data_IF_382078622403
#
_entry.id   IF_382078622403
#
_cell.length_a   1.000
_cell.length_b   1.000
_cell.length_c   1.000
_cell.angle_alpha   90.00
_cell.angle_beta   90.00
_cell.angle_gamma   90.00
#
_symmetry.space_group_name_H-M   'P 1'
#
loop_
_entity.id
_entity.type
_entity.pdbx_description
1 polymer ?
#
# COMPACT_ATOMS: atom_id res chain seq x y z
N UNK A 1 -15.44 -10.13 -7.96
CA UNK A 1 -14.23 -9.23 -7.81
C UNK A 1 -12.89 -9.81 -7.92
N UNK A 2 -12.22 -9.06 -8.84
CA UNK A 2 -11.15 -9.60 -8.91
C UNK A 2 -10.04 -8.48 -8.37
N UNK A 3 -9.48 -8.71 -7.51
CA UNK A 3 -8.02 -7.96 -7.09
C UNK A 3 -6.83 -8.69 -7.47
N UNK A 4 -6.11 -7.72 -7.60
CA UNK A 4 -4.64 -7.69 -7.80
C UNK A 4 -3.49 -7.48 -7.17
N UNK A 5 -2.54 -8.35 -6.86
CA UNK A 5 -1.93 -8.31 -5.48
C UNK A 5 -0.55 -8.58 -5.61
N UNK A 6 0.43 -7.94 -4.64
CA UNK A 6 1.59 -8.40 -4.81
C UNK A 6 1.74 -8.66 -3.59
N UNK A 7 2.76 -9.83 -3.48
CA UNK A 7 3.35 -10.35 -2.11
C UNK A 7 4.63 -9.24 -2.28
N UNK A 8 4.91 -8.72 -1.04
CA UNK A 8 6.34 -8.03 -0.71
C UNK A 8 7.22 -8.61 0.19
N UNK A 9 8.44 -8.18 0.33
CA UNK A 9 9.23 -8.41 1.81
C UNK A 9 9.85 -7.09 2.16
N UNK A 10 9.51 -6.48 3.42
CA UNK A 10 10.31 -5.35 4.21
C UNK A 10 11.14 -6.20 4.99
N UNK A 11 12.21 -5.47 5.28
CA UNK A 11 13.28 -5.63 6.76
C UNK A 11 12.38 -6.01 8.01
N UNK A 12 11.83 -7.16 7.92
CA UNK A 12 11.26 -7.51 9.37
C UNK A 12 9.88 -8.00 8.97
N UNK A 13 9.08 -7.37 8.34
CA UNK A 13 7.75 -7.57 8.26
C UNK A 13 7.20 -7.67 6.17
N UNK A 14 6.45 -8.95 6.32
CA UNK A 14 5.74 -8.81 5.20
C UNK A 14 4.83 -8.01 4.87
N UNK A 15 4.04 -7.32 3.34
CA UNK A 15 3.24 -6.93 2.71
C UNK A 15 2.52 -7.43 1.79
N UNK A 16 0.94 -7.58 1.51
CA UNK A 16 0.19 -7.49 0.33
C UNK A 16 0.02 -7.00 0.21
N UNK A 17 0.46 -5.88 -1.18
CA UNK A 17 0.83 -4.97 -1.93
C UNK A 17 -0.82 -5.13 -2.82
N UNK A 18 -2.04 -3.88 -2.96
CA UNK A 18 -2.88 -3.73 -3.48
C UNK A 18 -2.69 -2.44 -4.52
N UNK A 19 -3.04 -2.75 -6.05
CA UNK A 19 -3.17 -1.76 -6.56
C UNK A 19 -4.40 -1.33 -7.26
N UNK A 20 -4.80 -0.05 -6.48
CA UNK A 20 -5.73 0.76 -6.97
C UNK A 20 -5.31 2.22 -7.83
N UNK A 21 -4.67 2.14 -8.32
CA UNK A 21 -4.47 3.28 -9.19
C UNK A 21 -5.21 3.02 -10.37
N UNK A 22 -5.94 2.23 -10.67
CA UNK A 22 -7.00 2.63 -11.81
C UNK A 22 -7.90 2.67 -11.40
N UNK A 23 -8.40 2.18 -10.09
CA UNK A 23 -9.54 2.40 -9.47
C UNK A 23 -9.72 2.08 -8.23
N UNK A 24 -9.94 3.29 -7.44
CA UNK A 24 -9.71 3.17 -5.96
C UNK A 24 -10.40 1.79 -5.49
N UNK A 25 -10.06 1.58 -3.89
CA UNK A 25 -10.32 0.25 -3.12
C UNK A 25 -11.11 0.54 -2.24
N UNK A 26 -11.99 -0.13 -2.03
CA UNK A 26 -13.03 -0.41 -1.23
C UNK A 26 -13.26 -2.00 -0.78
N UNK A 27 -12.62 -1.75 0.61
CA UNK A 27 -12.52 -2.75 1.62
C UNK A 27 -12.50 -2.61 2.94
N UNK A 28 -13.76 -3.87 3.20
CA UNK A 28 -13.99 -3.49 5.01
C UNK A 28 -12.54 -4.47 5.64
N UNK A 29 -12.94 -3.98 7.01
CA UNK A 29 -11.70 -5.07 7.84
C UNK A 29 -11.98 -5.97 7.94
N UNK A 30 -12.74 -6.39 7.78
CA UNK A 30 -12.81 -8.14 7.98
C UNK A 30 -12.31 -8.85 6.61
N UNK A 31 -12.46 -7.83 5.46
CA UNK A 31 -11.86 -8.47 4.20
C UNK A 31 -10.14 -8.19 4.04
N UNK A 32 -9.91 -7.11 4.25
CA UNK A 32 -8.17 -6.99 4.77
C UNK A 32 -7.70 -8.59 5.81
N UNK A 33 -8.60 -8.32 6.98
CA UNK A 33 -8.00 -9.22 7.62
C UNK A 33 -8.01 -10.70 6.99
N UNK A 34 -9.37 -11.03 6.13
CA UNK A 34 -9.03 -12.66 5.37
C UNK A 34 -8.03 -12.83 4.38
N UNK A 35 -7.69 -11.51 3.71
CA UNK A 35 -6.74 -11.14 3.22
C UNK A 35 -5.35 -11.74 3.60
N UNK A 36 -5.30 -10.65 4.69
CA UNK A 36 -4.29 -11.08 5.80
C UNK A 36 -3.70 -12.30 5.99
N UNK A 37 -4.79 -13.55 6.09
CA UNK A 37 -4.76 -14.61 6.97
C UNK A 37 -4.03 -15.72 6.29
N UNK A 38 -2.92 -15.93 6.97
CA UNK A 38 -1.94 -17.06 6.57
C UNK A 38 -2.44 -18.20 6.26
N UNK A 39 -3.69 -18.62 6.94
CA UNK A 39 -4.32 -19.87 6.97
C UNK A 39 -5.29 -20.04 5.65
N UNK A 40 -6.16 -19.24 5.37
CA UNK A 40 -7.22 -18.76 4.58
C UNK A 40 -6.78 -17.72 3.58
N UNK A 41 -5.80 -17.19 3.51
CA UNK A 41 -5.97 -15.78 2.40
C UNK A 41 -4.58 -16.04 1.58
N UNK A 42 -4.11 -15.12 1.51
CA UNK A 42 -2.79 -14.83 1.17
C UNK A 42 -1.40 -14.50 2.46
N UNK A 43 -1.80 -13.75 3.49
CA UNK A 43 -0.75 -14.13 4.21
C UNK A 43 0.13 -12.56 3.90
N UNK A 44 -0.25 -12.15 5.20
CA UNK A 44 1.29 -10.58 5.34
C UNK A 44 0.92 -10.47 6.78
N UNK A 45 1.82 -9.24 7.48
CA UNK A 45 1.90 -8.97 8.77
C UNK A 45 0.91 -7.45 7.73
N UNK A 46 1.06 -7.22 6.87
CA UNK A 46 0.09 -5.67 7.03
C UNK A 46 -0.17 -5.62 5.25
N UNK A 47 -1.07 -5.43 5.05
CA UNK A 47 -1.68 -4.76 4.01
C UNK A 47 -1.08 -3.57 3.28
N UNK A 48 -0.23 -2.97 2.08
CA UNK A 48 -0.12 -1.75 1.53
C UNK A 48 -1.50 -1.56 0.51
N UNK A 49 -2.02 -0.40 0.24
CA UNK A 49 -3.17 -0.07 -0.59
C UNK A 49 -2.20 1.32 -1.35
N UNK A 50 -1.85 1.07 -3.11
CA UNK A 50 -1.46 2.31 -3.45
C UNK A 50 -2.36 2.07 -4.46
N UNK A 51 -2.79 4.29 -4.26
CA UNK A 51 -3.70 4.65 -5.17
C UNK A 51 -3.12 6.19 -5.83
N UNK A 52 -4.27 6.47 -6.26
CA UNK A 52 -3.68 7.88 -7.33
C UNK A 52 -4.21 8.87 -5.81
N UNK A 53 -3.57 9.72 -5.80
CA UNK A 53 -4.19 10.96 -4.97
C UNK A 53 -5.11 11.84 -6.00
N UNK A 54 -6.09 12.17 -4.80
CA UNK A 54 -6.84 13.86 -5.73
C UNK A 54 -6.64 14.50 -5.02
N UNK A 55 -5.40 14.89 -4.06
CA UNK A 55 -5.16 15.95 -3.44
C UNK A 55 -4.07 16.89 -5.03
N UNK A 56 -4.10 18.14 -5.14
CA UNK A 56 -3.40 18.90 -6.02
C UNK A 56 -1.96 18.87 -5.51
N UNK A 57 -1.19 18.22 -6.38
CA UNK A 57 0.32 18.28 -6.20
C UNK A 57 0.97 17.36 -5.51
N UNK A 58 -0.13 16.36 -5.18
CA UNK A 58 0.53 14.82 -4.44
C UNK A 58 0.16 13.97 -5.95
N UNK A 59 1.22 13.20 -5.79
CA UNK A 59 1.12 11.85 -6.78
C UNK A 59 0.37 10.98 -6.71
N UNK A 60 0.45 10.23 -5.36
CA UNK A 60 -0.18 9.12 -4.91
C UNK A 60 -0.42 9.63 -3.03
N UNK A 61 -1.38 8.36 -2.84
CA UNK A 61 -2.09 8.04 -1.95
C UNK A 61 -1.37 6.63 -1.05
N UNK A 62 -0.72 6.01 -0.43
CA UNK A 62 -0.27 4.93 0.25
C UNK A 62 -1.23 4.75 1.89
N UNK A 63 -1.85 3.78 1.75
CA UNK A 63 -2.73 3.25 3.13
C UNK A 63 -1.83 1.99 3.66
N UNK A 64 -1.81 2.04 4.73
CA UNK A 64 -1.55 0.74 5.25
C UNK A 64 -2.51 -0.15 6.59
N UNK A 65 -2.24 -1.35 6.26
CA UNK A 65 -3.47 -1.47 7.46
C UNK A 65 -2.93 -2.57 8.32
N UNK A 66 -3.12 -2.93 9.30
CA UNK A 66 -2.56 -3.91 9.86
C UNK A 66 -3.53 -5.40 9.37
N UNK A 67 -2.72 -6.22 8.63
CA UNK A 67 -3.62 -7.53 8.47
C UNK A 67 -4.31 -8.28 9.84
N UNK A 68 -3.85 -8.16 11.23
CA UNK A 68 -4.64 -9.22 12.01
C UNK A 68 -5.85 -7.94 12.63
N UNK A 69 -5.56 -6.95 12.35
CA UNK A 69 -6.86 -6.28 12.82
C UNK A 69 -7.73 -5.68 11.59
N UNK A 70 -7.63 -5.38 10.58
CA UNK A 70 -7.84 -4.72 9.68
C UNK A 70 -8.25 -2.89 9.71
N UNK A 71 -7.23 -2.60 10.66
CA UNK A 71 -7.18 -1.24 10.91
C UNK A 71 -6.13 -0.60 10.09
N UNK A 72 -6.21 1.16 10.15
CA UNK A 72 -5.43 1.48 9.00
C UNK A 72 -4.58 2.18 10.53
N UNK A 73 -3.14 2.09 10.01
CA UNK A 73 -2.32 2.28 10.66
C UNK A 73 -1.75 3.84 9.34
N UNK A 74 -0.29 4.52 11.17
CA UNK A 74 0.44 5.10 10.28
C UNK A 74 1.40 5.12 9.97
N UNK A 75 1.97 5.86 8.19
CA UNK A 75 3.04 5.60 8.10
C UNK A 75 4.26 4.90 8.91
N UNK A 76 5.09 3.64 7.87
CA UNK A 76 6.03 3.01 8.46
C UNK A 76 7.34 3.12 7.28
N UNK A 77 8.65 2.81 8.11
CA UNK A 77 9.74 3.10 6.95
C UNK A 77 9.58 1.68 6.07
N UNK A 78 9.17 0.59 6.69
CA UNK A 78 9.34 -0.80 5.97
C UNK A 78 7.78 -0.62 4.47
N UNK A 79 7.06 0.20 4.67
CA UNK A 79 5.85 0.56 3.99
C UNK A 79 6.52 1.52 2.92
N UNK A 80 7.14 2.48 3.31
CA UNK A 80 7.68 3.04 1.90
C UNK A 80 8.24 2.67 1.63
N UNK A 81 9.21 1.69 2.22
CA UNK A 81 10.37 1.53 0.92
C UNK A 81 9.47 0.25 0.10
N UNK A 82 8.55 -0.42 0.45
CA UNK A 82 8.05 -1.66 -0.19
C UNK A 82 7.39 -0.71 -1.54
N UNK A 83 6.55 0.68 -0.83
CA UNK A 83 5.85 1.51 -2.00
C UNK A 83 6.54 1.95 -3.17
N UNK A 84 7.69 2.76 -2.85
CA UNK A 84 8.96 2.98 -3.67
C UNK A 84 9.11 1.87 -4.98
N UNK A 85 9.43 0.52 -4.24
CA UNK A 85 9.84 -0.30 -5.11
C UNK A 85 8.60 -0.76 -5.91
N UNK A 86 7.32 -0.85 -5.60
CA UNK A 86 6.31 -1.45 -6.10
C UNK A 86 5.55 -0.15 -7.61
N UNK A 87 5.82 0.97 -6.98
CA UNK A 87 5.95 2.25 -7.76
C UNK A 87 6.86 2.11 -8.91
N UNK A 88 8.26 1.91 -9.01
CA UNK A 88 9.45 1.48 -9.70
C UNK A 88 9.28 0.38 -10.60
N UNK A 89 8.85 -0.81 -10.22
CA UNK A 89 8.77 -1.83 -10.70
C UNK A 89 7.47 -1.64 -11.67
N UNK A 90 6.27 -1.35 -11.21
CA UNK A 90 5.08 -1.52 -11.79
C UNK A 90 4.84 0.03 -13.37
N UNK A 91 6.23 0.70 -13.19
CA UNK A 91 6.46 2.34 -14.19
C UNK A 91 5.35 2.77 -13.61
N UNK A 92 4.74 3.05 -12.54
CA UNK A 92 3.52 4.08 -12.68
C UNK A 92 4.14 5.66 -12.35
N UNK A 93 5.35 5.94 -11.96
CA UNK A 93 5.66 7.65 -12.12
C UNK A 93 7.41 7.23 -12.86
N UNK A 94 7.67 8.20 -13.55
CA UNK A 94 9.04 8.40 -14.73
C UNK A 94 9.81 9.55 -13.13
N UNK A 95 9.19 10.04 -12.51
CA UNK A 95 9.66 11.20 -11.98
C UNK A 95 10.75 10.86 -10.43
N UNK A 96 11.65 11.87 -10.71
CA UNK A 96 12.93 11.10 -9.60
C UNK A 96 12.10 11.59 -7.95
N UNK A 97 11.60 12.09 -7.72
CA UNK A 97 10.68 12.62 -6.38
C UNK A 97 9.45 12.35 -7.05
N UNK A 98 8.99 12.05 -5.74
CA UNK A 98 7.42 11.86 -5.96
C UNK A 98 6.29 12.23 -4.42
N UNK A 99 5.42 12.88 -4.25
CA UNK A 99 4.98 13.26 -3.32
C UNK A 99 3.99 12.16 -2.70
N UNK A 100 3.36 12.02 -1.79
CA UNK A 100 2.78 10.79 -1.02
C UNK A 100 2.13 11.28 -0.20
N UNK A 101 0.37 11.18 0.04
CA UNK A 101 -0.41 11.59 1.19
C UNK A 101 -0.82 10.03 1.86
N UNK A 102 -0.36 10.07 3.38
CA UNK A 102 -0.70 8.74 4.41
C UNK A 102 -1.80 9.45 4.84
N UNK A 103 -2.57 8.67 5.71
CA UNK A 103 -3.33 8.89 6.84
C UNK A 103 -3.73 10.12 7.44
N UNK A 104 -1.98 11.14 7.53
CA UNK A 104 -1.79 12.16 8.78
C UNK A 104 -1.20 12.88 7.83
N UNK A 105 -0.34 12.90 6.91
CA UNK A 105 1.12 13.69 6.59
C UNK A 105 1.30 13.67 4.86
N UNK A 106 1.79 14.56 4.50
CA UNK A 106 2.33 13.99 3.33
C UNK A 106 3.77 13.55 2.63
N UNK A 107 4.12 13.35 2.36
CA UNK A 107 6.00 12.83 2.29
C UNK A 107 6.30 13.27 0.70
N UNK A 108 7.85 12.91 0.87
CA UNK A 108 8.45 13.19 -0.37
C UNK A 108 9.09 11.99 -0.47
N UNK A 109 9.31 10.95 -1.30
CA UNK A 109 9.75 9.70 -1.74
C UNK A 109 10.44 9.61 -2.91
N UNK A 110 11.78 9.62 -2.89
CA UNK A 110 12.98 9.58 -4.00
C UNK A 110 13.05 8.34 -4.56
N UNK A 111 12.36 8.53 -5.38
CA UNK A 111 12.57 6.94 -6.18
C UNK A 111 13.89 6.15 -6.92
#
# INVERSE_FOLDING_TARGET
MKLRFTKMQGAGNDFVVLDGTAAPLSLTAEQLRRLGDRRFGVGADQILAVERSTTPGVDFRYRIFNAASGDEVEHCGNGARCFVRYVREHGLSDRDVIKVETVNNVLELRL
#
